data_IF_214341745161
#
_entry.id   IF_214341745161
#
_cell.length_a   1.000
_cell.length_b   1.000
_cell.length_c   1.000
_cell.angle_alpha   90.00
_cell.angle_beta   90.00
_cell.angle_gamma   90.00
#
_symmetry.space_group_name_H-M   'P 1'
#
loop_
_entity.id
_entity.type
_entity.pdbx_description
1 polymer ?
#
# COMPACT_ATOMS: atom_id res chain seq x y z
N UNK A 1 27.54 10.50 10.13
CA UNK A 1 27.98 10.06 8.20
C UNK A 1 27.99 8.55 8.61
N UNK A 2 26.72 8.13 7.50
CA UNK A 2 26.39 6.60 7.48
C UNK A 2 27.86 5.96 6.42
N UNK A 3 28.30 5.30 6.41
CA UNK A 3 29.23 4.49 5.52
C UNK A 3 28.67 2.93 5.23
N UNK A 4 28.81 2.49 3.97
CA UNK A 4 28.45 0.91 3.50
C UNK A 4 29.46 0.64 2.75
N UNK A 5 29.97 -0.60 3.32
CA UNK A 5 31.10 -1.50 2.62
C UNK A 5 30.13 -2.65 2.16
N UNK A 6 31.05 -2.99 0.92
CA UNK A 6 30.38 -4.15 0.51
C UNK A 6 31.64 -5.10 0.12
N UNK A 7 31.86 -5.99 0.18
CA UNK A 7 33.10 -7.39 0.29
C UNK A 7 32.94 -7.38 -1.43
N UNK A 8 33.96 -6.90 -1.98
CA UNK A 8 34.33 -7.23 -3.19
C UNK A 8 35.60 -8.79 -3.40
N UNK A 9 35.10 -9.59 -4.28
CA UNK A 9 36.45 -10.79 -4.57
C UNK A 9 37.37 -9.79 -5.09
N UNK A 10 38.42 -10.30 -4.24
CA UNK A 10 40.25 -9.59 -4.67
C UNK A 10 40.21 -9.39 -6.16
N UNK A 11 39.43 -10.39 -7.38
CA UNK A 11 39.91 -10.05 -8.68
C UNK A 11 39.41 -8.54 -9.02
N UNK A 12 38.30 -8.07 -8.84
CA UNK A 12 37.28 -6.96 -8.94
C UNK A 12 37.40 -5.76 -8.14
N UNK A 13 38.98 -5.51 -7.70
CA UNK A 13 39.37 -4.22 -6.69
C UNK A 13 40.53 -3.95 -7.53
N UNK A 14 40.61 -2.72 -7.78
CA UNK A 14 41.83 -2.23 -8.88
C UNK A 14 43.38 -2.25 -7.42
N UNK A 15 42.56 -2.37 -6.32
CA UNK A 15 43.92 -2.13 -5.20
C UNK A 15 44.34 -3.06 -4.25
N UNK A 16 43.52 -3.99 -4.62
CA UNK A 16 43.60 -5.78 -3.88
C UNK A 16 43.19 -5.90 -2.21
N UNK A 17 42.24 -4.53 -1.97
CA UNK A 17 41.40 -4.77 -0.76
C UNK A 17 40.38 -5.41 -0.66
N UNK A 18 39.93 -6.04 -0.20
CA UNK A 18 38.50 -6.89 0.46
C UNK A 18 37.08 -6.32 0.23
N UNK A 19 37.23 -4.81 0.73
CA UNK A 19 36.01 -4.26 0.99
C UNK A 19 36.37 -2.93 0.58
N UNK A 20 35.04 -2.77 -0.51
CA UNK A 20 35.27 -0.80 -0.90
C UNK A 20 34.31 -0.04 -0.27
N UNK A 21 34.26 0.74 0.84
CA UNK A 21 33.98 1.35 1.08
C UNK A 21 33.63 2.58 0.21
N UNK A 22 31.98 3.03 0.34
CA UNK A 22 31.19 4.25 -0.50
C UNK A 22 30.75 4.82 0.53
N UNK A 23 31.36 6.34 0.58
CA UNK A 23 29.87 7.34 1.15
C UNK A 23 28.22 7.18 0.40
N UNK A 24 27.84 7.20 1.51
CA UNK A 24 26.50 6.55 1.22
C UNK A 24 25.54 8.03 1.92
N UNK A 25 25.27 9.05 0.79
CA UNK A 25 24.76 9.95 1.32
C UNK A 25 23.46 10.96 1.00
N UNK A 26 22.52 9.78 1.78
CA UNK A 26 21.01 9.21 1.05
C UNK A 26 20.40 9.34 2.49
N UNK A 27 21.17 9.71 3.85
CA UNK A 27 20.34 9.37 5.13
C UNK A 27 19.56 10.94 5.38
N UNK A 28 20.29 11.97 5.17
CA UNK A 28 19.38 13.45 5.62
C UNK A 28 18.55 13.48 4.60
N UNK A 29 18.10 12.94 3.26
CA UNK A 29 16.78 12.93 2.45
C UNK A 29 15.68 12.23 3.28
N UNK A 30 15.75 11.49 3.77
CA UNK A 30 14.61 10.30 4.58
C UNK A 30 14.73 10.83 5.84
N UNK A 31 15.28 11.67 7.17
CA UNK A 31 15.73 11.84 8.64
C UNK A 31 15.56 10.43 9.29
N UNK A 32 16.28 9.67 8.75
CA UNK A 32 16.27 8.37 8.88
C UNK A 32 17.29 8.76 10.19
N UNK A 33 17.25 7.73 11.04
CA UNK A 33 17.96 8.09 13.22
C UNK A 33 18.75 6.82 12.68
N UNK A 34 19.91 7.10 13.23
CA UNK A 34 20.67 5.75 13.08
C UNK A 34 19.86 4.20 14.34
N UNK A 35 19.07 5.04 14.91
CA UNK A 35 18.44 3.89 15.65
C UNK A 35 16.67 3.01 14.37
N UNK A 36 16.76 3.62 13.34
CA UNK A 36 15.36 3.22 12.68
C UNK A 36 15.95 2.00 11.74
N UNK A 37 14.95 0.88 12.38
CA UNK A 37 15.10 -0.62 11.49
C UNK A 37 15.14 -0.24 10.38
N UNK A 38 15.36 -0.25 9.28
CA UNK A 38 15.70 -0.71 8.15
C UNK A 38 15.95 -1.98 7.57
N UNK A 39 14.79 -2.17 7.03
CA UNK A 39 14.34 -3.59 6.41
C UNK A 39 15.27 -3.56 4.70
N UNK A 40 15.66 -4.85 4.05
CA UNK A 40 16.47 -4.37 2.87
C UNK A 40 14.85 -5.39 2.39
N UNK A 41 14.04 -4.23 1.17
CA UNK A 41 13.25 -4.41 0.12
C UNK A 41 13.78 -6.43 -0.91
N UNK A 42 13.33 -7.19 -0.26
CA UNK A 42 13.98 -8.01 -1.17
C UNK A 42 13.39 -8.70 -2.89
N UNK A 43 12.84 -7.25 -2.81
CA UNK A 43 11.85 -7.66 -4.53
C UNK A 43 11.56 -6.07 -4.37
N UNK A 44 11.96 -5.17 -5.11
CA UNK A 44 11.79 -4.24 -5.35
C UNK A 44 10.99 -4.02 -6.85
N UNK A 45 10.77 -5.06 -7.53
CA UNK A 45 9.96 -5.36 -8.88
C UNK A 45 8.14 -5.63 -8.04
N UNK A 46 8.32 -6.13 -6.49
CA UNK A 46 7.01 -6.19 -5.91
C UNK A 46 7.13 -5.18 -5.18
N UNK A 47 7.64 -3.92 -4.79
CA UNK A 47 7.28 -2.91 -4.01
C UNK A 47 6.33 -2.11 -5.60
N UNK A 48 5.21 -2.73 -5.29
CA UNK A 48 3.95 -1.93 -5.98
C UNK A 48 3.64 -0.06 -5.49
N UNK A 49 4.35 0.60 -5.60
CA UNK A 49 3.74 2.05 -5.50
C UNK A 49 2.41 1.78 -5.50
N UNK A 50 1.19 2.82 -4.68
CA UNK A 50 -0.04 2.76 -4.98
C UNK A 50 -0.40 2.83 -6.17
N UNK A 51 -1.40 1.52 -6.53
CA UNK A 51 -1.60 1.23 -8.09
C UNK A 51 -3.00 2.45 -8.33
N UNK A 52 -2.97 3.05 -8.51
CA UNK A 52 -4.22 3.81 -8.87
C UNK A 52 -5.45 2.85 -9.61
N UNK A 53 -5.91 2.83 -8.89
CA UNK A 53 -7.32 1.79 -9.24
C UNK A 53 -8.15 3.09 -10.01
N UNK A 54 -8.04 3.29 -11.12
CA UNK A 54 -9.46 3.86 -11.58
C UNK A 54 -10.72 3.50 -11.67
N UNK A 55 -11.81 3.74 -10.78
CA UNK A 55 -12.81 3.65 -10.00
C UNK A 55 -13.54 4.06 -11.76
N UNK A 56 -14.52 3.07 -12.91
CA UNK A 56 -15.42 3.30 -13.45
C UNK A 56 -16.31 4.26 -13.12
N UNK A 57 -17.18 5.13 -13.76
CA UNK A 57 -18.12 6.46 -13.71
C UNK A 57 -19.26 5.41 -13.13
N UNK A 58 -19.64 5.80 -12.22
CA UNK A 58 -21.25 4.68 -11.50
C UNK A 58 -22.14 4.78 -11.94
N UNK A 59 -22.73 5.61 -13.00
CA UNK A 59 -23.64 5.92 -13.82
C UNK A 59 -23.53 4.74 -14.74
N UNK A 60 -22.02 4.02 -15.59
CA UNK A 60 -22.05 3.26 -16.37
C UNK A 60 -21.54 1.44 -16.00
N UNK A 61 -22.05 1.24 -14.78
CA UNK A 61 -21.72 0.16 -14.28
C UNK A 61 -22.90 -0.49 -13.87
N UNK A 62 -24.24 0.35 -14.39
CA UNK A 62 -25.37 -0.72 -14.22
C UNK A 62 -25.67 -0.71 -12.15
N UNK A 63 -26.94 -1.64 -12.61
CA UNK A 63 -28.20 -1.85 -11.25
C UNK A 63 -27.21 -3.00 -10.68
N UNK A 64 -27.25 -3.64 -9.51
CA UNK A 64 -27.18 -4.56 -8.48
C UNK A 64 -28.28 -5.06 -9.01
N UNK A 65 -28.59 -6.66 -8.90
CA UNK A 65 -29.42 -7.74 -8.44
C UNK A 65 -30.38 -7.31 -7.26
N UNK A 66 -31.60 -7.56 -7.56
CA UNK A 66 -32.37 -7.06 -6.73
C UNK A 66 -32.56 -7.71 -5.16
N UNK A 67 -31.82 -6.73 -3.92
CA UNK A 67 -31.78 -8.03 -2.76
C UNK A 67 -33.28 -8.36 -2.03
N UNK A 68 -33.23 -9.21 -0.72
CA UNK A 68 -34.21 -9.80 -0.26
C UNK A 68 -35.66 -9.04 -0.43
N UNK A 69 -35.50 -7.70 -0.50
CA UNK A 69 -36.85 -6.74 -0.07
C UNK A 69 -36.84 -6.42 -2.31
N UNK A 70 -36.46 -6.79 -2.68
CA UNK A 70 -36.78 -6.52 -4.57
C UNK A 70 -36.12 -4.80 -4.64
N UNK A 71 -34.95 -4.53 -3.74
CA UNK A 71 -34.62 -3.23 -3.75
C UNK A 71 -33.25 -3.74 -4.75
N UNK A 72 -32.84 -2.63 -5.55
CA UNK A 72 -31.93 -2.46 -6.60
C UNK A 72 -30.98 -1.23 -6.17
N UNK A 73 -29.86 -1.55 -6.55
CA UNK A 73 -29.03 -0.39 -6.31
C UNK A 73 -27.82 -0.05 -7.28
N UNK A 74 -27.26 1.01 -7.42
CA UNK A 74 -26.12 1.38 -8.11
C UNK A 74 -25.02 0.92 -7.86
N UNK A 75 -23.98 -0.27 -8.55
CA UNK A 75 -22.63 -0.78 -8.17
C UNK A 75 -21.84 0.89 -7.95
N UNK A 76 -20.74 0.18 -7.41
CA UNK A 76 -20.36 1.18 -6.61
C UNK A 76 -20.24 2.35 -5.51
N UNK A 77 -21.56 1.79 -4.95
CA UNK A 77 -22.55 3.04 -3.94
C UNK A 77 -22.13 2.10 -2.75
N UNK A 78 -21.97 2.89 -1.60
CA UNK A 78 -22.17 2.04 -0.47
C UNK A 78 -23.35 1.06 -0.05
N UNK A 79 -24.87 1.33 -0.51
CA UNK A 79 -25.83 1.25 -0.56
C UNK A 79 -25.60 -0.71 -1.17
N UNK A 80 -24.81 -0.39 -2.48
CA UNK A 80 -24.95 -1.72 -3.30
C UNK A 80 -23.95 -2.91 -2.25
N UNK A 81 -22.82 -1.73 -1.19
CA UNK A 81 -22.23 -2.66 -1.15
C UNK A 81 -23.13 -3.44 0.52
N UNK A 82 -23.38 -2.74 1.42
CA UNK A 82 -24.55 -3.03 2.20
C UNK A 82 -25.77 -3.39 2.22
N UNK A 83 -26.41 -3.14 1.86
CA UNK A 83 -28.03 -3.25 1.69
C UNK A 83 -28.22 -3.77 0.61
N UNK A 84 -27.38 -4.52 -0.72
CA UNK A 84 -27.39 -4.80 -1.37
C UNK A 84 -26.35 -6.35 -1.76
N UNK A 85 -26.00 -6.12 -0.45
CA UNK A 85 -25.22 -7.69 -0.38
C UNK A 85 -23.84 -7.37 -1.54
N UNK A 86 -23.78 -6.83 -2.60
CA UNK A 86 -23.17 -6.86 -4.15
C UNK A 86 -21.39 -6.60 -3.31
N UNK A 87 -20.35 -7.70 -4.27
CA UNK A 87 -19.12 -8.31 -3.70
C UNK A 87 -18.77 -7.79 -4.94
N UNK A 88 -18.91 -7.17 -6.33
CA UNK A 88 -17.95 -6.47 -7.34
C UNK A 88 -16.73 -5.97 -6.42
N UNK A 89 -15.96 -5.90 -7.50
CA UNK A 89 -14.49 -4.79 -7.38
C UNK A 89 -14.75 -3.53 -7.60
N UNK A 90 -15.98 -3.14 -8.10
CA UNK A 90 -16.72 -1.18 -7.63
C UNK A 90 -17.15 -1.22 -6.29
N UNK A 91 -17.80 -2.18 -5.82
CA UNK A 91 -18.89 -2.14 -4.65
C UNK A 91 -17.44 -2.32 -3.72
N UNK A 92 -16.22 -3.15 -3.53
CA UNK A 92 -16.01 -3.21 -2.92
C UNK A 92 -14.82 -1.75 -2.75
N UNK A 93 -14.46 -1.79 -3.76
CA UNK A 93 -13.52 -0.76 -3.89
C UNK A 93 -13.91 0.52 -2.88
N UNK A 94 -15.18 1.24 -3.24
CA UNK A 94 -16.29 2.32 -2.89
C UNK A 94 -16.13 2.00 -1.34
N UNK A 95 -16.36 1.19 -0.80
CA UNK A 95 -16.42 0.43 0.38
C UNK A 95 -15.05 1.19 1.00
N UNK A 96 -13.88 0.20 0.61
CA UNK A 96 -12.57 0.36 0.97
C UNK A 96 -12.41 2.35 1.46
N UNK A 97 -12.44 2.81 0.13
CA UNK A 97 -12.32 4.35 0.17
C UNK A 97 -13.16 4.58 1.17
N UNK A 98 -14.73 4.49 1.41
CA UNK A 98 -15.17 4.85 2.41
C UNK A 98 -14.57 4.65 4.06
N UNK A 99 -14.10 3.75 4.27
CA UNK A 99 -13.80 2.89 5.08
C UNK A 99 -12.36 3.95 6.04
N UNK A 100 -11.17 4.22 4.52
CA UNK A 100 -9.95 4.55 4.64
C UNK A 100 -10.56 6.23 5.20
N UNK A 101 -11.37 6.91 4.53
CA UNK A 101 -11.99 8.15 4.89
C UNK A 101 -12.51 8.67 6.06
N UNK A 102 -13.30 7.33 6.74
CA UNK A 102 -13.78 6.82 8.09
C UNK A 102 -12.37 7.18 9.09
N UNK A 103 -11.37 6.48 9.08
CA UNK A 103 -10.54 5.89 9.61
C UNK A 103 -9.77 7.13 9.66
N UNK A 104 -9.93 8.16 8.45
CA UNK A 104 -8.73 9.29 8.50
C UNK A 104 -9.34 10.55 9.28
N UNK A 105 -10.81 10.46 9.47
CA UNK A 105 -11.74 11.27 10.16
C UNK A 105 -11.58 10.33 11.80
N UNK A 106 -11.14 9.74 12.16
CA UNK A 106 -11.16 8.94 13.53
C UNK A 106 -12.57 8.15 14.26
N UNK A 107 -13.30 7.96 12.67
CA UNK A 107 -14.49 7.34 13.65
C UNK A 107 -14.78 5.80 13.31
N UNK A 108 -13.55 5.18 13.33
CA UNK A 108 -13.35 4.19 12.87
C UNK A 108 -11.92 3.66 13.82
N UNK A 109 -11.62 3.63 15.08
CA UNK A 109 -10.54 3.03 15.44
C UNK A 109 -10.34 1.73 15.33
N UNK A 110 -9.43 0.99 15.24
CA UNK A 110 -9.43 -0.64 14.93
C UNK A 110 -8.56 -0.52 16.69
N UNK A 111 -9.52 -1.18 17.63
CA UNK A 111 -8.79 -2.08 18.75
C UNK A 111 -7.83 -2.61 18.29
N UNK A 112 -6.79 -2.10 19.64
CA UNK A 112 -5.62 -3.30 19.20
C UNK A 112 -5.79 -4.49 19.77
N UNK A 113 -5.32 -5.63 18.30
CA UNK A 113 -5.34 -6.73 19.16
C UNK A 113 -4.64 -7.20 20.59
N UNK A 114 -5.22 -7.66 21.02
CA UNK A 114 -4.61 -7.68 22.23
C UNK A 114 -3.58 -9.24 21.87
N UNK A 115 -2.14 -9.26 22.51
CA UNK A 115 -2.00 -10.06 22.19
C UNK A 115 -1.20 -10.86 23.56
#
# INVERSE_FOLDING_TARGET
MSRVAVELSKRLDPSGDRFLVKEYSKVEEHRLRPDDLLFAIRDPANATGPKLRVVPDRETLGLTDPNDHGRQYRHGTLSAYTAAKCRCQHSRAAFAIYRSQRRAGGKNPREPSET
#
